data_IF_257850719782
#
_entry.id   IF_257850719782
#
_cell.length_a   1.000
_cell.length_b   1.000
_cell.length_c   1.000
_cell.angle_alpha   90.00
_cell.angle_beta   90.00
_cell.angle_gamma   90.00
#
_symmetry.space_group_name_H-M   'P 1'
#
loop_
_entity.id
_entity.type
_entity.pdbx_description
1 polymer ?
#
# COMPACT_ATOMS: atom_id res chain seq x y z
N UNK A 1 45.41 -4.34 10.91
CA UNK A 1 44.18 -2.84 11.35
C UNK A 1 43.22 -3.35 10.84
N UNK A 2 42.18 -3.62 11.81
CA UNK A 2 41.27 -4.06 11.95
C UNK A 2 39.73 -2.60 11.30
N UNK A 3 39.58 -2.24 10.05
CA UNK A 3 38.40 -0.90 9.97
C UNK A 3 37.17 -1.55 10.21
N UNK A 4 37.00 -0.96 11.41
CA UNK A 4 35.76 -0.91 12.31
C UNK A 4 35.20 0.11 10.83
N UNK A 5 34.22 -0.55 10.28
CA UNK A 5 32.94 0.41 9.35
C UNK A 5 32.11 0.71 10.32
N UNK A 6 31.95 1.96 10.61
CA UNK A 6 30.72 2.52 11.64
C UNK A 6 29.37 1.95 11.19
N UNK A 7 28.83 1.97 11.49
CA UNK A 7 27.48 1.56 10.96
C UNK A 7 26.59 2.79 11.37
N UNK A 8 26.14 2.67 9.83
CA UNK A 8 25.62 4.39 9.78
C UNK A 8 23.82 3.22 9.98
N UNK A 9 23.16 3.89 11.30
CA UNK A 9 21.68 4.04 11.17
C UNK A 9 21.16 4.98 10.29
N UNK A 10 20.66 4.88 9.29
CA UNK A 10 19.66 5.42 8.72
C UNK A 10 18.34 5.53 9.10
N UNK A 11 18.44 6.98 9.70
CA UNK A 11 16.79 7.73 10.39
C UNK A 11 15.83 7.30 9.44
N UNK A 12 14.90 6.96 9.57
CA UNK A 12 13.62 6.86 8.92
C UNK A 12 12.30 7.27 9.73
N UNK A 13 12.28 8.63 9.27
CA UNK A 13 11.03 9.18 9.94
C UNK A 13 9.42 8.18 10.39
N UNK A 14 8.63 8.67 10.98
CA UNK A 14 7.51 7.77 11.21
C UNK A 14 6.38 7.75 10.07
N UNK A 15 6.77 8.46 9.72
CA UNK A 15 5.71 8.98 8.43
C UNK A 15 6.40 8.19 7.33
N UNK A 16 7.40 7.92 7.00
CA UNK A 16 8.28 7.58 6.01
C UNK A 16 8.34 5.90 6.16
N UNK A 17 7.95 5.38 7.31
CA UNK A 17 7.87 4.26 7.87
C UNK A 17 6.52 3.51 7.25
N UNK A 18 6.85 1.92 6.74
CA UNK A 18 5.90 0.97 6.23
C UNK A 18 5.01 0.97 7.53
N UNK A 19 3.77 1.08 6.93
CA UNK A 19 2.34 0.97 7.88
C UNK A 19 2.41 -0.33 8.68
N UNK A 20 3.43 -1.44 8.22
CA UNK A 20 2.97 -3.24 8.76
C UNK A 20 4.11 -3.27 9.54
N UNK A 21 5.49 -3.32 8.81
CA UNK A 21 6.61 -3.90 9.82
C UNK A 21 7.20 -2.64 10.36
N UNK A 22 6.83 -1.37 10.23
CA UNK A 22 7.14 0.05 11.22
C UNK A 22 9.00 -0.67 11.18
N UNK A 23 9.20 -1.07 10.06
CA UNK A 23 10.95 -1.11 10.09
C UNK A 23 11.96 -0.66 8.88
N UNK A 24 11.02 -0.38 8.16
CA UNK A 24 11.57 -0.45 6.36
C UNK A 24 10.57 1.50 5.89
N UNK A 25 11.80 2.06 4.86
CA UNK A 25 10.89 2.82 4.45
C UNK A 25 9.46 2.45 3.57
N UNK A 26 8.55 3.29 3.44
CA UNK A 26 7.83 2.54 2.48
C UNK A 26 7.31 3.21 0.97
N UNK A 27 8.16 2.30 -0.11
CA UNK A 27 8.01 2.75 -1.12
C UNK A 27 7.15 2.71 -2.36
N UNK A 28 6.12 1.79 -1.58
CA UNK A 28 4.81 1.25 -2.50
C UNK A 28 3.73 2.05 -1.96
N UNK A 29 2.79 2.25 -2.02
CA UNK A 29 0.99 2.06 -1.90
C UNK A 29 0.63 1.24 -2.43
N UNK A 30 -0.71 0.60 -1.55
CA UNK A 30 -1.41 0.14 -1.75
C UNK A 30 -2.73 0.13 -2.79
N UNK A 31 -2.45 -0.61 -3.62
CA UNK A 31 -3.41 -0.33 -5.01
C UNK A 31 -4.81 -1.00 -5.01
N UNK A 32 -5.35 -1.86 -3.83
CA UNK A 32 -6.66 -2.55 -3.41
C UNK A 32 -7.34 -1.60 -3.67
N UNK A 33 -8.72 -1.60 -4.82
CA UNK A 33 -9.56 -0.42 -4.73
C UNK A 33 -10.46 -0.92 -3.79
N UNK A 34 -11.19 0.26 -3.49
CA UNK A 34 -11.90 0.40 -1.85
C UNK A 34 -13.30 1.09 -2.52
N UNK A 35 -13.43 1.95 -3.51
CA UNK A 35 -14.63 2.26 -3.99
C UNK A 35 -14.84 3.03 -5.37
N UNK A 36 -15.83 3.42 -5.77
CA UNK A 36 -15.69 4.69 -7.21
C UNK A 36 -16.59 5.49 -6.78
N UNK A 37 -16.03 6.82 -7.04
CA UNK A 37 -17.00 8.12 -7.01
C UNK A 37 -17.28 8.56 -7.75
N UNK A 38 -19.01 8.50 -8.21
CA UNK A 38 -19.50 8.27 -9.55
C UNK A 38 -20.20 10.01 -8.95
N UNK A 39 -19.82 10.89 -9.83
CA UNK A 39 -20.38 12.17 -9.40
C UNK A 39 -21.55 12.50 -10.90
N UNK A 40 -23.15 11.47 -10.85
CA UNK A 40 -23.92 11.61 -11.43
C UNK A 40 -24.16 13.05 -12.26
N UNK A 41 -23.82 14.08 -11.66
CA UNK A 41 -24.74 15.20 -11.84
C UNK A 41 -23.28 16.30 -12.42
N UNK A 42 -22.20 15.68 -11.90
CA UNK A 42 -20.98 16.56 -12.75
C UNK A 42 -20.19 16.10 -14.13
N UNK A 43 -20.82 15.59 -14.80
CA UNK A 43 -20.43 15.05 -15.92
C UNK A 43 -19.88 15.72 -16.70
N UNK A 44 -20.87 17.13 -16.66
CA UNK A 44 -20.52 18.13 -17.89
C UNK A 44 -19.10 19.37 -17.10
N UNK A 45 -18.89 19.20 -15.55
CA UNK A 45 -18.35 19.47 -15.10
C UNK A 45 -16.49 18.91 -14.87
N UNK A 46 -15.95 17.89 -15.39
CA UNK A 46 -14.84 17.10 -15.50
C UNK A 46 -14.64 16.66 -14.96
N UNK A 47 -15.17 16.24 -13.65
CA UNK A 47 -15.41 15.36 -13.06
C UNK A 47 -15.48 13.42 -13.12
N UNK A 48 -14.42 13.36 -13.45
CA UNK A 48 -14.57 12.24 -14.02
C UNK A 48 -14.72 10.90 -12.59
N UNK A 49 -14.70 9.53 -13.44
CA UNK A 49 -15.10 8.62 -12.70
C UNK A 49 -13.29 8.59 -11.91
N UNK A 50 -13.35 8.50 -10.57
CA UNK A 50 -12.06 8.40 -9.63
C UNK A 50 -12.37 7.01 -8.94
N UNK A 51 -11.48 5.92 -9.17
CA UNK A 51 -11.24 5.05 -8.12
C UNK A 51 -10.33 5.52 -6.85
N UNK A 52 -11.22 4.99 -5.64
CA UNK A 52 -10.30 5.53 -4.40
C UNK A 52 -9.87 4.09 -4.32
N UNK A 53 -8.91 4.40 -4.03
CA UNK A 53 -7.65 2.85 -3.70
C UNK A 53 -7.15 2.84 -2.31
N UNK A 54 -6.44 1.98 -1.75
CA UNK A 54 -6.04 2.04 0.05
C UNK A 54 -5.02 2.83 0.11
N UNK A 55 -4.07 2.62 -0.60
CA UNK A 55 -3.32 4.03 -0.26
C UNK A 55 -2.42 3.56 0.85
N UNK A 56 -2.32 2.49 2.02
CA UNK A 56 -1.37 2.03 2.96
C UNK A 56 -0.09 2.56 2.09
N UNK A 57 0.86 2.78 3.02
CA UNK A 57 2.18 2.87 2.52
C UNK A 57 2.98 1.82 3.00
N UNK A 58 3.65 0.87 2.11
CA UNK A 58 3.86 -0.33 2.56
C UNK A 58 5.75 -0.39 2.10
N UNK A 59 6.42 -0.82 2.64
CA UNK A 59 7.54 -1.49 1.66
C UNK A 59 7.37 -2.90 0.66
N UNK A 60 8.41 -2.60 0.23
CA UNK A 60 8.44 -3.62 -0.28
C UNK A 60 8.67 -4.86 0.05
N UNK A 61 9.17 -5.37 0.68
CA UNK A 61 8.94 -6.52 1.72
C UNK A 61 7.41 -7.38 2.31
N UNK A 62 6.73 -6.06 2.72
CA UNK A 62 5.31 -6.00 3.02
C UNK A 62 4.34 -6.35 2.09
N UNK A 63 5.05 -6.29 0.63
CA UNK A 63 3.95 -6.37 -0.45
C UNK A 63 3.59 -7.93 -1.12
N UNK A 64 2.63 -7.66 -1.50
CA UNK A 64 2.30 -8.50 -2.07
C UNK A 64 1.73 -8.60 -3.81
N UNK A 65 2.51 -8.36 -4.82
CA UNK A 65 2.19 -8.10 -6.37
C UNK A 65 1.96 -9.27 -6.38
N UNK A 66 0.69 -8.93 -7.09
CA UNK A 66 -0.70 -9.71 -7.82
C UNK A 66 -0.46 -8.92 -9.71
N UNK A 67 -0.37 -9.73 -10.97
CA UNK A 67 -1.02 -8.92 -11.73
C UNK A 67 0.15 -7.58 -12.25
N UNK A 68 0.67 -7.28 -11.77
CA UNK A 68 1.52 -6.07 -11.62
C UNK A 68 0.76 -5.04 -10.11
N UNK A 69 0.00 -5.13 -9.46
CA UNK A 69 -0.34 -4.77 -8.43
C UNK A 69 -0.33 -5.04 -6.81
N UNK A 70 0.27 -3.86 -6.56
CA UNK A 70 0.75 -4.13 -5.22
C UNK A 70 0.16 -3.66 -3.95
N UNK A 71 -0.08 -4.96 -2.89
CA UNK A 71 -1.28 -5.11 -2.54
C UNK A 71 -0.81 -5.04 -1.07
N UNK A 72 -1.74 -4.69 0.44
CA UNK A 72 -0.93 -4.60 1.36
C UNK A 72 -1.55 -5.75 2.37
N UNK A 73 -0.53 -6.14 3.24
CA UNK A 73 -1.02 -7.54 4.36
C UNK A 73 -2.78 -7.52 4.13
N UNK A 74 -2.88 -6.56 4.71
CA UNK A 74 -4.69 -6.50 5.05
C UNK A 74 -5.61 -6.46 3.63
N UNK A 75 -5.53 -5.82 2.85
CA UNK A 75 -6.17 -6.56 1.55
C UNK A 75 -6.02 -8.03 1.38
N UNK A 76 -4.46 -8.47 0.95
CA UNK A 76 -4.67 -9.67 0.65
C UNK A 76 -5.30 -10.56 1.49
N UNK A 77 -5.61 -10.29 2.94
CA UNK A 77 -6.27 -11.03 4.11
C UNK A 77 -7.61 -11.26 3.32
N UNK A 78 -8.25 -9.90 3.78
CA UNK A 78 -9.66 -9.62 2.98
C UNK A 78 -9.95 -10.30 1.43
N UNK A 79 -8.91 -10.84 0.85
CA UNK A 79 -9.02 -10.99 -0.58
C UNK A 79 -9.37 -12.70 -0.27
N UNK A 80 -7.95 -13.30 0.55
CA UNK A 80 -7.84 -15.12 0.79
C UNK A 80 -9.38 -15.32 1.91
N UNK A 81 -10.40 -14.45 2.23
CA UNK A 81 -10.88 -14.63 3.58
C UNK A 81 -12.82 -14.96 2.24
N UNK A 82 -12.82 -14.05 1.17
CA UNK A 82 -13.94 -14.22 0.34
C UNK A 82 -13.57 -15.13 -0.52
N UNK A 83 -12.39 -15.36 -1.09
CA UNK A 83 -12.12 -16.57 -2.00
C UNK A 83 -12.32 -17.94 -1.16
N UNK A 84 -12.57 -18.20 -0.09
CA UNK A 84 -12.85 -19.39 1.11
C UNK A 84 -14.04 -19.30 1.19
N UNK A 85 -14.93 -18.91 0.96
CA UNK A 85 -16.34 -18.78 1.07
C UNK A 85 -16.87 -19.34 1.99
N UNK A 86 -16.72 -17.76 2.89
CA UNK A 86 -17.83 -18.12 4.39
C UNK A 86 -18.69 -17.24 4.56
N UNK A 87 -19.71 -17.74 3.69
CA UNK A 87 -21.25 -18.05 3.88
C UNK A 87 -21.48 -18.89 4.48
#
# INVERSE_FOLDING_TARGET
>A
MTNAMKKIIEFISEEDRCQFCRKRKATLLCDMPRGKIIAPYARNLGLEKHIMTCDRRICTECTTRVNGFDLCPNCVKKIKMAQKGER
#
